data_IF_033553270424
#
_entry.id   IF_033553270424
#
_cell.length_a   1.000
_cell.length_b   1.000
_cell.length_c   1.000
_cell.angle_alpha   90.00
_cell.angle_beta   90.00
_cell.angle_gamma   90.00
#
_symmetry.space_group_name_H-M   'P 1'
#
loop_
_entity.id
_entity.type
_entity.pdbx_description
1 polymer ?
#
# COMPACT_ATOMS: atom_id res chain seq x y z
N UNK A 1 29.76 -9.52 18.50
CA UNK A 1 29.10 -10.44 18.43
C UNK A 1 27.82 -9.76 17.60
N UNK A 2 26.89 -8.62 18.24
CA UNK A 2 25.81 -8.40 18.15
C UNK A 2 25.95 -8.25 16.49
N UNK A 3 26.51 -7.14 16.23
CA UNK A 3 27.00 -6.50 14.65
C UNK A 3 27.65 -8.03 13.82
N UNK A 4 27.80 -9.25 13.99
CA UNK A 4 27.97 -10.16 13.21
C UNK A 4 26.63 -10.47 12.53
N UNK A 5 25.64 -10.77 13.51
CA UNK A 5 24.37 -11.00 13.46
C UNK A 5 23.52 -10.14 12.44
N UNK A 6 23.61 -8.89 12.70
CA UNK A 6 23.20 -7.52 12.10
C UNK A 6 23.83 -8.14 10.61
N UNK A 7 25.33 -8.16 10.58
CA UNK A 7 26.01 -8.56 9.15
C UNK A 7 24.94 -9.88 8.52
N UNK A 8 25.12 -10.47 9.45
CA UNK A 8 24.18 -12.37 8.59
C UNK A 8 22.62 -11.54 8.56
N UNK A 9 21.89 -10.92 8.83
CA UNK A 9 20.64 -10.32 8.52
C UNK A 9 20.65 -9.89 7.07
N UNK A 10 21.28 -8.95 7.41
CA UNK A 10 21.98 -8.05 5.73
C UNK A 10 21.90 -9.09 4.94
N UNK A 11 22.97 -10.06 4.64
CA UNK A 11 23.05 -11.06 3.81
C UNK A 11 21.96 -11.68 3.80
N UNK A 12 21.44 -12.34 4.50
CA UNK A 12 20.64 -13.76 4.73
C UNK A 12 19.19 -13.10 3.89
N UNK A 13 18.60 -11.93 4.26
CA UNK A 13 17.44 -11.17 4.25
C UNK A 13 17.73 -9.36 3.23
N UNK A 14 18.77 -8.59 2.95
CA UNK A 14 18.90 -7.38 2.64
C UNK A 14 18.53 -6.49 3.56
N UNK A 15 18.29 -6.61 5.04
CA UNK A 15 17.69 -6.33 6.13
C UNK A 15 19.00 -4.73 6.57
N UNK A 16 19.06 -3.62 6.46
CA UNK A 16 19.22 -2.38 7.07
C UNK A 16 19.28 -2.49 8.90
N UNK A 17 20.15 -2.91 9.63
CA UNK A 17 19.48 -2.84 10.45
C UNK A 17 19.87 -0.92 11.43
N UNK A 18 19.89 -0.14 10.64
CA UNK A 18 19.83 1.54 10.21
C UNK A 18 18.29 1.70 10.22
N UNK A 19 17.64 1.19 9.42
CA UNK A 19 16.44 1.12 9.15
C UNK A 19 15.23 1.06 9.75
N UNK A 20 15.51 -0.53 10.10
CA UNK A 20 14.71 -1.19 11.13
C UNK A 20 14.77 -0.75 12.19
N UNK A 21 16.31 -0.41 12.80
CA UNK A 21 16.49 -0.11 14.31
C UNK A 21 17.38 -1.06 14.95
N UNK A 22 18.12 -0.37 15.36
CA UNK A 22 19.25 -1.40 16.05
C UNK A 22 18.36 -2.24 17.15
N UNK A 23 17.80 -1.10 17.70
CA UNK A 23 16.63 -1.96 19.12
C UNK A 23 16.03 -3.06 18.85
N UNK A 24 15.29 -2.90 17.86
CA UNK A 24 14.76 -4.31 17.86
C UNK A 24 15.14 -5.55 16.65
N UNK A 25 16.06 -5.39 16.58
CA UNK A 25 17.59 -6.59 16.14
C UNK A 25 17.85 -7.22 17.29
N UNK A 26 18.32 -5.98 18.46
CA UNK A 26 18.51 -6.37 19.71
C UNK A 26 17.45 -7.49 20.51
N UNK A 27 16.47 -6.90 20.00
CA UNK A 27 15.23 -7.35 21.25
C UNK A 27 14.99 -9.11 20.21
N UNK A 28 14.82 -9.01 19.31
CA UNK A 28 14.39 -9.90 18.92
C UNK A 28 15.31 -11.16 18.96
N UNK A 29 16.86 -10.72 18.93
CA UNK A 29 17.74 -11.70 19.09
C UNK A 29 17.87 -12.18 20.72
N UNK A 30 17.26 -11.06 21.85
CA UNK A 30 17.33 -11.79 23.06
C UNK A 30 15.99 -12.64 23.11
N UNK A 31 14.86 -12.43 22.47
CA UNK A 31 13.49 -13.32 22.52
C UNK A 31 14.24 -15.02 21.51
N UNK A 32 14.62 -14.72 21.02
CA UNK A 32 15.06 -16.09 20.24
C UNK A 32 16.12 -16.84 21.24
N UNK A 33 17.43 -15.96 21.61
CA UNK A 33 17.95 -16.42 23.14
C UNK A 33 17.42 -17.11 24.09
N UNK A 34 15.83 -16.65 24.38
CA UNK A 34 15.47 -17.03 25.49
C UNK A 34 14.24 -18.30 24.87
N UNK A 35 14.00 -18.41 24.11
CA UNK A 35 12.98 -19.36 23.44
C UNK A 35 14.38 -20.90 22.93
N UNK A 36 15.30 -20.66 22.42
CA UNK A 36 16.45 -21.89 22.78
C UNK A 36 16.65 -22.36 23.94
N UNK A 37 16.53 -21.30 25.18
CA UNK A 37 17.22 -21.38 26.27
C UNK A 37 18.88 -21.43 26.50
N UNK A 38 19.12 -20.23 25.28
CA UNK A 38 20.70 -20.08 25.80
C UNK A 38 21.25 -18.34 25.81
N UNK A 39 21.84 -18.47 27.20
CA UNK A 39 21.87 -17.07 28.19
C UNK A 39 23.04 -16.61 27.42
N UNK A 40 23.96 -17.29 26.68
CA UNK A 40 25.45 -16.84 26.00
C UNK A 40 25.05 -16.29 24.61
N UNK A 41 25.66 -15.07 24.32
CA UNK A 41 25.70 -14.47 23.28
C UNK A 41 26.33 -15.38 21.96
N UNK A 42 27.93 -15.58 22.47
CA UNK A 42 28.65 -16.97 21.43
C UNK A 42 28.12 -17.88 21.43
N UNK A 43 27.01 -18.66 22.43
CA UNK A 43 26.84 -20.09 21.94
C UNK A 43 25.48 -19.89 20.85
N UNK A 44 24.94 -18.58 21.11
CA UNK A 44 23.88 -18.38 20.56
C UNK A 44 23.98 -18.28 18.88
N UNK A 45 25.46 -17.48 18.40
CA UNK A 45 26.10 -17.57 17.35
C UNK A 45 26.36 -18.56 16.78
N UNK A 46 27.26 -19.45 17.40
CA UNK A 46 27.58 -20.94 17.47
C UNK A 46 26.08 -21.39 16.71
N UNK A 47 25.15 -21.89 17.47
CA UNK A 47 23.32 -22.07 17.31
C UNK A 47 23.15 -21.80 15.60
N UNK A 48 22.91 -20.55 15.84
CA UNK A 48 22.52 -19.58 14.94
C UNK A 48 22.97 -19.77 13.26
N UNK A 49 24.43 -19.87 13.10
CA UNK A 49 25.06 -20.19 12.42
C UNK A 49 25.19 -21.66 11.55
N UNK A 50 25.01 -22.57 12.64
CA UNK A 50 25.04 -24.25 12.47
C UNK A 50 23.51 -24.67 11.65
N UNK A 51 22.30 -24.05 12.20
CA UNK A 51 21.07 -24.26 12.00
C UNK A 51 20.02 -23.19 11.50
N UNK A 52 20.18 -23.49 9.83
CA UNK A 52 18.96 -22.76 9.16
C UNK A 52 17.72 -22.64 9.70
N UNK A 53 17.47 -23.64 10.25
CA UNK A 53 15.90 -22.79 10.99
C UNK A 53 16.24 -21.81 12.55
N UNK A 54 16.98 -22.31 13.02
CA UNK A 54 17.03 -20.78 13.97
C UNK A 54 17.47 -19.62 13.24
N UNK A 55 17.79 -19.39 12.30
CA UNK A 55 18.20 -18.68 10.88
C UNK A 55 16.80 -17.84 10.74
N UNK A 56 16.16 -18.85 9.99
CA UNK A 56 14.79 -18.46 10.02
C UNK A 56 13.62 -18.07 10.90
N UNK A 57 13.95 -18.88 12.33
CA UNK A 57 13.44 -17.69 13.08
C UNK A 57 13.71 -16.71 13.65
N UNK A 58 14.91 -16.09 13.43
CA UNK A 58 15.44 -15.20 13.96
C UNK A 58 14.82 -14.28 12.83
N UNK A 59 15.01 -14.20 11.24
CA UNK A 59 14.48 -13.65 10.59
C UNK A 59 12.61 -13.40 11.05
N UNK A 60 11.95 -13.98 11.16
CA UNK A 60 10.66 -14.17 11.35
C UNK A 60 10.62 -13.09 12.40
N UNK A 61 11.30 -13.10 13.95
CA UNK A 61 11.61 -11.86 14.35
C UNK A 61 11.32 -10.68 14.39
N UNK A 62 12.05 -10.08 13.49
CA UNK A 62 12.98 -9.02 13.10
C UNK A 62 11.59 -8.20 11.72
N UNK A 63 10.93 -9.45 10.84
CA UNK A 63 10.46 -8.60 9.62
C UNK A 63 9.12 -8.16 10.19
N UNK A 64 9.31 -7.06 9.64
CA UNK A 64 7.68 -5.94 10.59
C UNK A 64 6.90 -6.89 9.74
N UNK A 65 5.32 -6.77 9.80
CA UNK A 65 4.33 -7.30 9.00
C UNK A 65 3.47 -6.44 9.40
N UNK A 66 3.25 -5.47 8.99
CA UNK A 66 2.34 -4.46 9.07
C UNK A 66 1.56 -4.18 7.56
N UNK A 67 -0.03 -5.21 7.25
CA UNK A 67 -0.62 -4.90 6.26
C UNK A 67 -1.47 -4.82 6.77
N UNK A 68 -2.49 -4.97 5.78
CA UNK A 68 -4.20 -4.97 5.77
C UNK A 68 -4.74 -4.73 4.11
N UNK A 69 -6.12 -5.44 4.05
CA UNK A 69 -6.81 -4.87 2.61
C UNK A 69 -6.91 -4.01 2.05
N UNK A 70 -6.59 -3.97 0.94
CA UNK A 70 -7.12 -2.29 -0.05
C UNK A 70 -6.22 -1.46 0.36
N UNK A 71 -5.01 -1.42 1.19
CA UNK A 71 -3.68 -0.53 1.87
C UNK A 71 -3.15 0.62 0.38
N UNK A 72 -3.32 1.75 0.59
CA UNK A 72 -3.56 2.30 -0.71
C UNK A 72 -4.24 2.12 -1.99
N UNK A 73 -5.72 1.78 -1.95
CA UNK A 73 -6.49 1.50 -2.96
C UNK A 73 -6.66 2.00 -4.38
N UNK A 74 -5.44 2.85 -4.63
CA UNK A 74 -5.42 3.66 -5.58
C UNK A 74 -4.22 2.44 -6.73
N UNK A 75 -3.45 1.65 -6.08
CA UNK A 75 -2.53 0.96 -6.56
C UNK A 75 -3.63 -0.09 -6.93
N UNK A 76 -4.31 -0.89 -7.17
CA UNK A 76 -5.26 -2.06 -6.91
C UNK A 76 -6.23 -1.42 -8.26
N UNK A 77 -6.55 0.02 -7.84
CA UNK A 77 -7.80 0.35 -9.42
C UNK A 77 -6.54 0.34 -10.60
N UNK A 78 -5.30 0.78 -10.23
CA UNK A 78 -4.38 1.20 -11.62
C UNK A 78 -4.17 -0.15 -12.13
N UNK A 79 -3.56 -1.56 -11.07
CA UNK A 79 -3.26 -2.90 -11.55
C UNK A 79 -4.65 -3.35 -12.16
N UNK A 80 -5.86 -2.93 -11.85
CA UNK A 80 -6.89 -3.12 -12.64
C UNK A 80 -7.19 -2.59 -14.02
N UNK A 81 -6.75 -1.51 -13.81
CA UNK A 81 -6.56 -0.71 -15.40
C UNK A 81 -5.53 -1.47 -16.41
N UNK A 82 -4.82 -1.25 -15.72
CA UNK A 82 -3.19 -1.79 -16.64
C UNK A 82 -3.45 -3.66 -17.21
N UNK A 83 -3.93 -4.19 -16.36
CA UNK A 83 -4.34 -5.63 -16.39
C UNK A 83 -5.72 -5.53 -17.68
N UNK A 84 -6.62 -4.32 -17.81
CA UNK A 84 -7.61 -4.37 -19.10
C UNK A 84 -6.44 -4.00 -20.29
N UNK A 85 -6.12 -3.28 -19.97
CA UNK A 85 -5.23 -2.64 -21.33
C UNK A 85 -3.79 -3.89 -21.72
N UNK A 86 -3.22 -4.59 -21.18
CA UNK A 86 -2.52 -5.57 -21.47
C UNK A 86 -2.91 -6.54 -21.41
N UNK A 87 -4.35 -6.66 -21.84
CA UNK A 87 -5.07 -8.47 -21.88
C UNK A 87 -4.39 -9.25 -23.30
N UNK A 88 -4.35 -10.19 -23.08
CA UNK A 88 -3.35 -11.06 -23.85
C UNK A 88 -4.30 -12.34 -23.70
N UNK A 89 -4.08 -13.11 -25.00
CA UNK A 89 -4.74 -14.69 -24.77
C UNK A 89 -4.12 -15.57 -23.44
N UNK A 90 -2.92 -14.95 -23.27
CA UNK A 90 -2.27 -15.62 -22.15
C UNK A 90 -2.63 -14.97 -20.38
N UNK A 91 -2.65 -15.97 -19.50
CA UNK A 91 -2.62 -15.67 -18.06
C UNK A 91 -2.29 -14.75 -17.47
N UNK A 92 -2.75 -13.27 -17.08
CA UNK A 92 -2.20 -11.90 -16.68
C UNK A 92 -1.68 -12.53 -14.98
N UNK A 93 -0.18 -12.70 -15.28
CA UNK A 93 0.90 -12.94 -14.43
C UNK A 93 1.40 -12.01 -13.49
N UNK A 94 1.04 -11.51 -11.91
CA UNK A 94 1.11 -10.62 -10.86
C UNK A 94 2.10 -11.43 -9.66
N UNK A 95 2.83 -10.68 -9.51
CA UNK A 95 3.76 -10.81 -8.53
C UNK A 95 3.61 -9.94 -7.44
N UNK A 96 3.11 -10.06 -5.79
CA UNK A 96 2.99 -9.40 -4.79
C UNK A 96 4.56 -9.92 -3.73
N UNK A 97 4.81 -8.62 -3.63
CA UNK A 97 6.51 -9.51 -2.92
C UNK A 97 7.22 -7.76 -1.98
N UNK A 98 7.20 -7.82 -0.77
CA UNK A 98 6.86 -8.69 0.14
C UNK A 98 5.31 -8.84 0.27
N UNK A 99 4.57 -10.44 0.77
CA UNK A 99 3.30 -10.56 0.94
C UNK A 99 2.56 -10.35 1.62
N UNK A 100 4.05 -10.55 2.49
CA UNK A 100 3.25 -10.33 4.24
C UNK A 100 2.44 -11.30 4.74
N UNK A 101 1.40 -11.72 5.37
CA UNK A 101 0.44 -12.26 5.94
C UNK A 101 -0.75 -12.50 4.68
N UNK A 102 -0.53 -11.38 3.32
CA UNK A 102 -1.15 -12.14 2.12
C UNK A 102 -2.64 -11.35 1.84
N UNK A 103 -2.63 -10.37 2.96
CA UNK A 103 -3.49 -9.36 2.48
C UNK A 103 -3.47 -8.35 1.26
N UNK A 104 -2.20 -7.94 1.04
CA UNK A 104 -2.17 -7.66 -0.51
C UNK A 104 -2.45 -8.19 -1.65
N UNK A 105 -2.16 -9.56 -1.76
CA UNK A 105 -2.17 -10.60 -2.57
C UNK A 105 -3.34 -11.14 -2.97
N UNK A 106 -4.79 -11.23 -1.74
CA UNK A 106 -5.43 -11.39 -1.75
C UNK A 106 -6.69 -10.25 -2.36
N UNK A 107 -5.75 -8.70 -2.28
CA UNK A 107 -6.86 -7.51 -2.70
C UNK A 107 -6.58 -7.46 -4.00
N UNK A 108 -5.26 -7.82 -4.53
CA UNK A 108 -5.21 -8.02 -5.72
C UNK A 108 -6.34 -9.12 -6.98
N UNK A 109 -6.39 -10.26 -6.11
CA UNK A 109 -7.68 -11.32 -6.59
C UNK A 109 -8.78 -10.58 -6.76
N UNK A 110 -9.22 -9.85 -5.76
CA UNK A 110 -10.53 -9.68 -5.46
C UNK A 110 -10.77 -8.41 -6.45
N UNK A 111 -9.50 -7.55 -6.23
CA UNK A 111 -9.27 -6.27 -7.73
C UNK A 111 -9.40 -6.73 -8.94
N UNK A 112 -9.29 -7.95 -9.44
CA UNK A 112 -9.45 -8.18 -10.41
C UNK A 112 -11.32 -9.11 -11.05
N UNK A 113 -11.16 -9.55 -10.01
CA UNK A 113 -12.79 -10.63 -10.03
C UNK A 113 -13.29 -8.88 -10.16
N UNK A 114 -13.57 -7.51 -9.44
CA UNK A 114 -14.33 -6.71 -9.52
C UNK A 114 -14.33 -5.72 -10.53
N UNK A 115 -12.99 -6.27 -11.45
CA UNK A 115 -13.03 -5.63 -12.50
C UNK A 115 -13.54 -6.63 -13.84
N UNK A 116 -13.80 -7.53 -14.16
CA UNK A 116 -14.38 -8.41 -14.43
C UNK A 116 -13.77 -9.64 -15.17
N UNK A 117 -12.67 -9.73 -14.51
CA UNK A 117 -11.61 -11.31 -14.98
C UNK A 117 -12.21 -12.09 -14.62
N UNK A 118 -11.78 -13.27 -15.37
CA UNK A 118 -12.37 -14.79 -15.03
C UNK A 118 -10.71 -15.27 -14.19
N UNK A 119 -11.47 -16.31 -13.44
CA UNK A 119 -10.81 -17.10 -12.93
C UNK A 119 -9.69 -17.73 -13.66
N UNK A 120 -9.32 -17.79 -14.87
CA UNK A 120 -8.16 -18.28 -16.13
C UNK A 120 -7.62 -17.62 -16.23
N UNK A 121 -7.89 -15.80 -16.23
CA UNK A 121 -7.12 -14.90 -16.89
C UNK A 121 -5.97 -14.32 -16.55
N UNK A 122 -6.04 -14.72 -15.07
CA UNK A 122 -4.67 -14.51 -14.07
C UNK A 122 -4.32 -15.57 -13.01
N UNK A 123 -3.20 -15.60 -12.47
CA UNK A 123 -2.72 -15.82 -11.17
C UNK A 123 -1.71 -14.63 -10.98
N UNK A 124 -1.24 -14.96 -9.44
CA UNK A 124 -0.86 -14.39 -8.51
C UNK A 124 -0.13 -15.12 -7.94
N UNK A 125 1.36 -14.74 -7.59
CA UNK A 125 2.20 -15.01 -7.06
C UNK A 125 2.55 -14.82 -5.46
N UNK A 126 2.86 -14.81 -4.41
CA UNK A 126 3.17 -14.36 -3.52
C UNK A 126 4.30 -14.90 -2.59
N UNK A 127 5.26 -13.93 -2.38
CA UNK A 127 6.53 -14.39 -2.12
C UNK A 127 7.06 -13.31 -0.77
N UNK A 128 7.41 -14.21 0.03
CA UNK A 128 7.65 -13.08 1.61
C UNK A 128 8.95 -14.12 2.24
N UNK A 129 9.83 -13.27 2.49
CA UNK A 129 11.19 -13.70 2.96
C UNK A 129 10.56 -14.80 5.03
N UNK A 130 9.62 -14.57 5.40
CA UNK A 130 8.65 -14.75 6.73
C UNK A 130 8.06 -15.98 6.28
N UNK A 131 8.87 -17.10 6.56
CA UNK A 131 8.25 -18.59 6.97
C UNK A 131 6.69 -18.71 7.46
N UNK A 132 6.81 -17.43 8.76
CA UNK A 132 5.09 -17.65 9.78
C UNK A 132 3.96 -16.71 8.63
N UNK A 133 4.98 -15.50 8.23
CA UNK A 133 3.71 -14.61 7.65
C UNK A 133 2.83 -15.65 6.32
N UNK A 134 4.29 -16.26 5.33
CA UNK A 134 3.35 -17.28 4.61
C UNK A 134 2.50 -17.78 5.09
N UNK A 135 3.02 -18.76 6.29
CA UNK A 135 1.50 -19.99 6.74
C UNK A 135 0.69 -18.94 7.46
N UNK A 136 0.74 -17.73 7.59
CA UNK A 136 -1.03 -17.26 8.12
C UNK A 136 -1.40 -16.82 7.04
N UNK A 137 -0.96 -16.32 5.68
CA UNK A 137 -1.32 -16.37 4.39
C UNK A 137 -2.05 -17.53 3.86
N UNK A 138 -1.86 -18.52 3.87
CA UNK A 138 -1.58 -19.93 3.10
C UNK A 138 -3.28 -20.18 4.23
N UNK A 139 -3.15 -19.63 5.49
CA UNK A 139 -4.32 -20.54 6.71
C UNK A 139 -5.64 -19.08 6.27
N UNK A 140 -5.37 -17.95 5.62
CA UNK A 140 -6.21 -16.97 5.31
C UNK A 140 -7.42 -17.17 6.35
N UNK A 141 -7.15 -16.70 7.49
CA UNK A 141 -7.67 -16.55 8.42
C UNK A 141 -7.51 -14.69 9.04
N UNK A 142 -8.77 -14.10 8.96
CA UNK A 142 -8.24 -12.53 9.45
C UNK A 142 -9.09 -12.03 10.48
N UNK A 143 -8.59 -11.36 11.50
CA UNK A 143 -8.87 -10.69 12.21
C UNK A 143 -9.37 -9.22 11.73
N UNK A 144 -9.59 -8.44 13.03
CA UNK A 144 -10.25 -7.15 12.60
C UNK A 144 -8.96 -6.30 12.45
N UNK A 145 -7.84 -6.13 12.60
CA UNK A 145 -6.67 -5.19 12.41
C UNK A 145 -6.09 -5.33 11.02
N UNK A 146 -6.70 -6.19 9.99
CA UNK A 146 -6.56 -6.80 8.32
C UNK A 146 -7.65 -6.10 7.70
N UNK A 147 -8.48 -5.21 8.80
CA UNK A 147 -9.70 -4.44 8.48
C UNK A 147 -10.09 -3.12 8.19
N UNK A 148 -8.84 -2.25 7.71
CA UNK A 148 -8.71 -0.86 8.32
C UNK A 148 -9.30 0.27 7.01
N UNK A 149 -9.49 1.81 7.41
CA UNK A 149 -9.85 2.56 6.56
C UNK A 149 -11.60 2.08 6.29
N UNK A 150 -12.06 3.19 5.47
CA UNK A 150 -13.36 3.50 5.34
C UNK A 150 -13.86 2.24 3.96
N UNK A 151 -12.75 1.98 3.29
CA UNK A 151 -13.73 0.69 2.28
C UNK A 151 -13.69 -0.61 3.02
N UNK A 152 -14.60 -1.18 2.92
CA UNK A 152 -15.11 -2.30 3.65
C UNK A 152 -15.97 -2.89 3.03
N UNK A 153 -16.67 -2.33 2.08
CA UNK A 153 -17.67 -2.91 1.53
C UNK A 153 -17.73 -4.46 0.46
N UNK A 154 -16.18 -4.49 0.02
CA UNK A 154 -15.90 -5.75 -0.25
C UNK A 154 -15.61 -6.97 0.46
N UNK A 155 -16.43 -6.79 1.77
CA UNK A 155 -16.28 -7.78 2.97
C UNK A 155 -17.19 -8.94 2.43
N UNK A 156 -18.48 -8.10 2.24
CA UNK A 156 -19.88 -9.07 2.13
C UNK A 156 -19.80 -9.67 0.75
N UNK A 157 -18.20 -9.25 -0.30
CA UNK A 157 -18.51 -10.15 -1.43
C UNK A 157 -17.41 -11.28 -1.47
N UNK A 158 -16.59 -10.81 -0.75
CA UNK A 158 -15.38 -11.77 -0.86
C UNK A 158 -14.83 -12.67 0.41
N UNK A 159 -15.89 -12.50 1.62
CA UNK A 159 -15.70 -13.06 2.94
C UNK A 159 -16.53 -13.85 3.19
N UNK A 160 -16.43 -14.89 4.09
CA UNK A 160 -17.09 -15.61 4.91
C UNK A 160 -16.79 -15.84 6.49
N UNK A 161 -17.70 -16.11 7.33
CA UNK A 161 -17.36 -16.25 8.82
C UNK A 161 -16.28 -17.28 8.84
N UNK A 162 -15.48 -17.23 9.56
CA UNK A 162 -14.96 -18.43 9.79
C UNK A 162 -14.34 -18.24 11.69
N UNK A 163 -14.13 -19.52 12.17
CA UNK A 163 -13.57 -19.68 13.31
C UNK A 163 -12.37 -18.63 13.60
N UNK A 164 -12.02 -17.42 14.50
CA UNK A 164 -10.54 -16.76 14.80
C UNK A 164 -11.03 -15.37 13.39
N UNK A 165 -12.24 -15.24 12.68
CA UNK A 165 -11.49 -14.06 11.89
C UNK A 165 -13.04 -14.10 10.42
N UNK A 166 -12.37 -13.72 9.50
CA UNK A 166 -13.01 -13.53 8.30
C UNK A 166 -12.24 -14.32 7.02
N UNK A 167 -12.51 -15.39 6.60
CA UNK A 167 -11.78 -15.88 5.56
C UNK A 167 -11.94 -15.29 4.35
N UNK A 168 -11.11 -15.46 2.57
CA UNK A 168 -11.69 -15.04 2.01
C UNK A 168 -12.44 -16.23 1.15
N UNK A 169 -13.22 -15.99 0.19
CA UNK A 169 -14.12 -16.96 -0.19
C UNK A 169 -13.13 -18.41 -1.58
N UNK A 170 -13.70 -19.41 -1.43
CA UNK A 170 -13.02 -20.46 -2.36
C UNK A 170 -12.34 -20.37 -3.45
N UNK A 171 -12.88 -18.92 -4.73
CA UNK A 171 -12.67 -18.44 -5.53
C UNK A 171 -11.45 -17.52 -5.29
N UNK A 172 -11.57 -16.34 -4.61
CA UNK A 172 -9.81 -15.74 -4.29
C UNK A 172 -9.14 -16.55 -3.71
N UNK A 173 -8.94 -17.52 -2.81
CA UNK A 173 -7.97 -18.21 -2.35
C UNK A 173 -7.06 -19.10 -3.79
N UNK A 174 -8.33 -19.94 -4.44
CA UNK A 174 -7.60 -20.13 -5.33
C UNK A 174 -6.65 -19.83 -6.28
N UNK A 175 -6.66 -17.99 -6.23
CA UNK A 175 -6.10 -17.44 -7.47
C UNK A 175 -4.69 -17.06 -6.89
N UNK A 176 -4.62 -17.48 -5.74
CA UNK A 176 -2.81 -17.11 -5.22
C UNK A 176 -2.47 -18.10 -4.72
N UNK A 177 -1.08 -18.51 -5.10
CA UNK A 177 0.23 -19.37 -4.85
C UNK A 177 1.52 -18.71 -4.06
N UNK A 178 1.70 -18.85 -2.60
CA UNK A 178 2.78 -18.81 -1.79
C UNK A 178 3.98 -19.19 -1.38
N UNK A 179 4.92 -18.43 -1.73
CA UNK A 179 6.40 -19.04 -1.23
C UNK A 179 7.33 -18.28 -0.33
N UNK A 180 8.10 -19.11 0.35
CA UNK A 180 8.85 -18.77 1.10
C UNK A 180 10.23 -18.17 0.54
N UNK A 181 10.38 -17.15 -0.28
CA UNK A 181 11.47 -16.61 -0.84
C UNK A 181 11.98 -15.47 -0.46
N UNK A 182 13.30 -14.97 -0.99
CA UNK A 182 14.21 -14.02 -0.89
C UNK A 182 14.32 -12.75 -2.38
N UNK A 183 14.13 -11.65 -2.74
CA UNK A 183 14.60 -11.25 -3.76
C UNK A 183 15.81 -11.50 -4.46
N UNK A 184 16.62 -11.70 -3.66
CA UNK A 184 18.04 -11.82 -4.02
C UNK A 184 18.24 -13.28 -4.07
N UNK A 185 17.07 -14.37 -3.93
CA UNK A 185 17.85 -15.56 -4.18
C UNK A 185 17.00 -16.11 -5.70
N UNK A 186 17.59 -16.42 -6.71
CA UNK A 186 16.71 -16.76 -7.91
C UNK A 186 16.22 -17.99 -7.91
N UNK A 187 16.50 -18.86 -6.97
CA UNK A 187 15.51 -20.08 -6.69
C UNK A 187 14.09 -19.82 -6.11
N UNK A 188 13.78 -18.65 -5.23
CA UNK A 188 12.25 -18.06 -4.66
C UNK A 188 11.29 -17.99 -6.02
N UNK A 189 12.08 -17.96 -7.75
CA UNK A 189 10.81 -17.58 -8.46
C UNK A 189 9.96 -18.89 -8.47
N UNK A 190 8.97 -18.88 -9.30
CA UNK A 190 8.17 -19.77 -9.90
C UNK A 190 8.20 -20.30 -11.13
N UNK A 191 9.76 -19.93 -11.63
CA UNK A 191 10.40 -20.41 -12.64
C UNK A 191 11.16 -19.43 -13.42
N UNK A 192 11.62 -19.69 -14.57
CA UNK A 192 11.78 -17.87 -15.28
C UNK A 192 11.15 -18.02 -15.89
N UNK A 193 10.23 -16.89 -15.06
CA UNK A 193 8.76 -16.33 -15.62
C UNK A 193 8.64 -15.23 -15.28
N UNK A 194 8.59 -14.01 -16.55
CA UNK A 194 8.58 -12.62 -16.63
C UNK A 194 6.93 -12.72 -15.55
N UNK A 195 6.71 -11.61 -14.87
CA UNK A 195 5.13 -11.20 -14.67
C UNK A 195 4.45 -9.63 -15.41
N UNK A 196 3.58 -9.40 -15.51
CA UNK A 196 2.97 -8.55 -16.10
C UNK A 196 3.12 -7.13 -15.30
N UNK A 197 2.73 -7.87 -13.97
CA UNK A 197 2.02 -6.56 -12.58
C UNK A 197 3.16 -6.90 -11.40
N UNK A 198 4.34 -6.30 -10.88
CA UNK A 198 4.91 -6.57 -9.63
C UNK A 198 4.50 -5.56 -8.63
N UNK A 199 3.80 -5.92 -7.59
CA UNK A 199 3.52 -5.18 -6.46
C UNK A 199 4.84 -5.28 -5.20
N UNK A 200 5.56 -4.19 -5.21
CA UNK A 200 6.54 -3.97 -4.17
C UNK A 200 6.86 -2.66 -3.05
N UNK A 201 5.89 -3.19 -1.92
CA UNK A 201 5.33 -2.17 -1.53
C UNK A 201 5.94 -2.15 -0.21
N UNK A 202 6.38 -0.87 0.50
CA UNK A 202 6.98 -0.80 1.70
C UNK A 202 8.02 -2.17 2.40
N UNK A 203 8.68 -2.22 1.27
CA UNK A 203 10.10 -3.14 1.25
C UNK A 203 11.44 -2.37 1.01
N UNK A 204 11.17 -1.71 0.33
CA UNK A 204 12.78 -1.21 0.26
C UNK A 204 13.38 -0.47 1.19
N UNK A 205 12.11 0.28 1.51
CA UNK A 205 12.21 1.49 2.71
C UNK A 205 13.20 0.68 3.67
N UNK A 206 13.48 -0.51 4.55
CA UNK A 206 14.41 -1.22 4.90
C UNK A 206 15.73 -1.76 4.84
N UNK A 207 15.84 -1.10 2.92
CA UNK A 207 17.02 -1.54 2.55
C UNK A 207 18.10 -0.19 2.83
N UNK A 208 18.94 -0.60 2.73
CA UNK A 208 20.41 0.25 2.62
C UNK A 208 20.00 0.80 0.73
N UNK A 209 21.09 2.11 0.50
CA UNK A 209 20.84 2.21 -0.98
C UNK A 209 20.97 1.47 -1.62
N UNK A 210 22.42 0.49 -1.76
CA UNK A 210 23.22 0.13 -2.24
C UNK A 210 22.29 -1.45 -2.64
N UNK A 211 21.44 -2.25 -1.89
CA UNK A 211 20.53 -3.13 -1.62
C UNK A 211 18.78 -2.51 -2.30
N UNK A 212 18.67 -1.55 -2.22
CA UNK A 212 17.68 -0.53 -3.25
C UNK A 212 18.07 -0.52 -4.52
N UNK A 213 19.23 -0.22 -4.66
CA UNK A 213 19.51 -0.68 -6.36
C UNK A 213 19.46 -1.84 -6.51
N UNK A 214 19.99 -2.99 -5.96
CA UNK A 214 20.13 -4.20 -6.74
C UNK A 214 18.59 -4.56 -6.51
N UNK A 215 17.85 -4.28 -5.53
CA UNK A 215 16.42 -4.89 -5.48
C UNK A 215 15.63 -4.45 -7.08
N UNK A 216 15.84 -2.97 -7.00
CA UNK A 216 15.27 -2.21 -8.29
C UNK A 216 15.63 -3.45 -9.62
N UNK A 217 16.90 -3.63 -9.82
CA UNK A 217 17.37 -3.92 -10.79
C UNK A 217 16.93 -5.63 -11.26
N UNK A 218 16.82 -6.53 -9.99
CA UNK A 218 16.16 -7.58 -9.88
C UNK A 218 14.83 -7.67 -10.23
N UNK A 219 14.04 -6.77 -10.01
CA UNK A 219 12.56 -6.29 -9.90
C UNK A 219 12.06 -5.44 -11.62
N UNK A 220 13.25 -5.03 -12.17
CA UNK A 220 13.47 -5.09 -13.64
C UNK A 220 13.69 -6.35 -14.15
N UNK A 221 14.14 -7.10 -13.77
CA UNK A 221 14.27 -8.39 -14.80
C UNK A 221 13.27 -9.46 -14.60
N UNK A 222 12.30 -9.25 -13.40
CA UNK A 222 11.46 -10.07 -13.60
C UNK A 222 9.99 -9.36 -13.96
N UNK A 223 10.02 -7.91 -14.41
CA UNK A 223 9.19 -7.40 -15.46
C UNK A 223 9.14 -8.21 -16.66
N UNK A 224 7.71 -8.24 -17.18
CA UNK A 224 7.48 -8.00 -18.77
C UNK A 224 8.14 -6.75 -19.15
N UNK A 225 8.40 -6.49 -20.85
CA UNK A 225 8.70 -5.69 -21.57
C UNK A 225 7.68 -4.30 -20.86
N UNK A 226 6.59 -4.57 -21.41
CA UNK A 226 5.36 -3.70 -20.98
C UNK A 226 4.83 -3.63 -19.38
N UNK A 227 5.60 -4.44 -18.79
CA UNK A 227 4.93 -4.41 -17.44
C UNK A 227 4.91 -3.65 -16.19
N UNK A 228 4.10 -3.66 -15.55
CA UNK A 228 4.08 -2.59 -14.73
C UNK A 228 4.33 -2.62 -13.25
N UNK A 229 5.34 -2.12 -12.22
CA UNK A 229 5.37 -1.73 -11.23
C UNK A 229 4.60 -1.35 -10.42
N UNK A 230 4.23 -1.41 -9.16
CA UNK A 230 3.66 -0.94 -8.05
C UNK A 230 4.60 -0.31 -6.66
N UNK A 231 4.69 0.83 -6.28
CA UNK A 231 5.64 0.73 -4.87
C UNK A 231 4.52 0.96 -4.16
N UNK A 232 5.20 1.51 -2.69
CA UNK A 232 5.07 2.59 -1.52
C UNK A 232 5.00 3.92 -2.00
N UNK A 233 4.36 4.80 -1.04
CA UNK A 233 4.54 5.87 -1.35
C UNK A 233 6.21 6.21 -0.89
N UNK A 234 6.15 6.13 -0.21
CA UNK A 234 7.77 5.90 0.25
C UNK A 234 8.96 5.88 -0.36
N UNK A 235 8.67 4.88 -1.65
CA UNK A 235 9.82 4.17 -2.42
C UNK A 235 9.25 4.95 -3.52
N UNK A 236 8.42 5.70 -3.87
CA UNK A 236 8.47 6.49 -5.43
C UNK A 236 9.57 7.04 -6.22
N UNK A 237 10.50 7.27 -5.30
CA UNK A 237 11.81 8.72 -6.19
C UNK A 237 12.70 7.65 -6.36
N UNK A 238 12.45 6.37 -6.01
CA UNK A 238 13.61 5.19 -6.58
C UNK A 238 13.55 4.76 -7.86
N UNK A 239 12.37 4.07 -8.34
CA UNK A 239 12.13 3.16 -9.33
C UNK A 239 12.58 4.66 -10.90
N UNK A 240 12.45 5.78 -10.91
CA UNK A 240 13.11 6.49 -11.81
C UNK A 240 14.41 6.14 -11.96
N UNK A 241 15.23 6.29 -10.70
CA UNK A 241 16.46 6.67 -11.08
C UNK A 241 16.72 4.92 -11.40
N UNK A 242 15.80 4.45 -11.55
CA UNK A 242 16.59 3.12 -12.73
C UNK A 242 15.68 2.95 -14.06
N UNK A 243 14.89 4.11 -14.14
CA UNK A 243 14.88 4.27 -15.55
C UNK A 243 13.54 3.35 -15.97
N UNK A 244 12.75 2.93 -15.16
CA UNK A 244 11.40 3.13 -14.92
C UNK A 244 10.60 4.18 -15.10
N UNK A 245 9.69 3.85 -15.77
CA UNK A 245 8.51 5.33 -16.33
C UNK A 245 7.43 6.00 -15.91
N UNK A 246 6.99 6.80 -14.89
CA UNK A 246 6.20 6.88 -14.25
C UNK A 246 4.70 6.58 -15.41
N UNK A 247 3.70 5.85 -14.26
CA UNK A 247 2.71 5.19 -14.96
C UNK A 247 1.52 6.62 -15.25
N UNK A 248 1.70 7.57 -14.97
CA UNK A 248 1.04 9.05 -14.29
C UNK A 248 -0.31 9.20 -13.91
N UNK A 249 -0.82 7.58 -13.04
CA UNK A 249 -1.78 7.66 -11.82
C UNK A 249 -1.48 8.07 -10.77
N UNK A 250 -2.71 9.18 -10.69
CA UNK A 250 -2.31 9.66 -8.61
C UNK A 250 -2.55 8.68 -7.78
N UNK A 251 -1.23 8.67 -6.91
CA UNK A 251 -1.62 7.92 -5.64
C UNK A 251 -1.27 6.62 -6.09
N UNK A 252 -1.01 5.52 -7.46
CA UNK A 252 -0.74 4.58 -7.29
C UNK A 252 0.52 4.34 -7.15
N UNK A 253 1.43 5.11 -7.44
CA UNK A 253 2.67 4.87 -7.24
C UNK A 253 3.12 3.66 -8.14
N UNK A 254 2.74 4.14 -9.60
CA UNK A 254 2.92 3.15 -10.72
C UNK A 254 4.30 3.26 -11.81
N UNK A 255 4.65 2.47 -12.15
CA UNK A 255 5.92 2.60 -12.77
C UNK A 255 6.19 1.63 -14.19
N UNK A 256 6.22 2.15 -15.95
CA UNK A 256 6.27 0.66 -16.83
C UNK A 256 8.12 0.91 -16.71
N UNK A 257 8.22 -0.76 -17.06
CA UNK A 257 9.57 -1.04 -17.27
C UNK A 257 10.79 -0.29 -18.24
N UNK A 258 9.56 0.18 -19.43
CA UNK A 258 10.02 0.97 -20.54
C UNK A 258 8.64 2.14 -20.59
N UNK A 259 9.04 2.74 -21.85
CA UNK A 259 8.60 3.54 -22.46
C UNK A 259 7.33 3.07 -23.46
N UNK A 260 5.74 3.21 -23.04
CA UNK A 260 4.89 2.27 -23.65
C UNK A 260 5.00 2.83 -24.88
N UNK A 261 5.49 2.29 -25.86
CA UNK A 261 5.90 2.36 -27.98
C UNK A 261 4.27 2.87 -28.01
N UNK A 262 3.77 3.88 -28.73
CA UNK A 262 3.34 4.93 -28.88
C UNK A 262 2.92 4.07 -30.38
N UNK A 263 2.00 3.14 -29.80
CA UNK A 263 1.14 2.46 -31.15
C UNK A 263 0.00 3.30 -30.63
N UNK A 264 -0.11 4.55 -31.57
CA UNK A 264 -1.37 5.03 -31.99
C UNK A 264 -2.62 4.51 -32.55
N UNK A 265 -3.57 3.76 -31.18
CA UNK A 265 -5.13 3.49 -31.65
C UNK A 265 -5.46 4.45 -30.76
N UNK A 266 -6.42 5.15 -31.40
CA UNK A 266 -7.16 6.10 -31.27
C UNK A 266 -8.42 5.43 -30.24
N UNK A 267 -8.19 5.98 -29.40
CA UNK A 267 -9.63 5.45 -28.07
C UNK A 267 -11.01 5.91 -29.07
N UNK A 268 -11.13 5.21 -29.42
CA UNK A 268 -13.05 5.35 -30.18
C UNK A 268 -13.75 5.18 -28.56
N UNK A 269 -14.37 6.21 -28.22
CA UNK A 269 -15.32 6.68 -27.48
C UNK A 269 -16.47 5.43 -28.00
N UNK A 270 -16.65 4.31 -27.18
CA UNK A 270 -17.61 3.20 -27.02
C UNK A 270 -18.69 3.68 -26.30
N UNK A 271 -19.48 4.47 -25.98
CA UNK A 271 -20.89 4.54 -25.83
C UNK A 271 -21.29 3.54 -25.14
N UNK A 272 -21.63 2.99 -24.37
CA UNK A 272 -22.72 2.10 -23.92
C UNK A 272 -23.86 1.68 -24.80
N UNK A 273 -23.92 0.87 -25.54
CA UNK A 273 -25.73 0.44 -25.76
C UNK A 273 -26.39 0.53 -24.82
N UNK A 274 -27.51 1.99 -24.56
CA UNK A 274 -28.68 1.75 -23.81
C UNK A 274 -29.63 0.60 -24.93
N UNK A 275 -29.94 -0.28 -24.21
CA UNK A 275 -31.15 -1.11 -24.37
C UNK A 275 -32.09 -0.46 -24.77
N UNK A 276 -32.80 -0.91 -25.51
CA UNK A 276 -34.47 -0.21 -25.78
C UNK A 276 -35.34 -0.36 -25.03
N UNK A 277 -36.23 0.00 -23.75
CA UNK A 277 -37.30 -0.40 -23.17
C UNK A 277 -38.35 -1.39 -23.65
N UNK A 278 -38.64 -2.16 -23.23
CA UNK A 278 -39.88 -3.33 -23.85
C UNK A 278 -41.11 -2.84 -23.56
N UNK A 279 -42.15 -3.12 -24.51
CA UNK A 279 -43.25 -2.20 -24.71
C UNK A 279 -44.26 -2.65 -23.03
N UNK A 280 -45.03 -1.73 -22.67
CA UNK A 280 -45.83 -1.99 -21.91
C UNK A 280 -47.40 -2.42 -22.08
N UNK A 281 -47.04 -3.88 -21.22
CA UNK A 281 -48.89 -4.27 -21.40
C UNK A 281 -49.91 -3.54 -20.33
N UNK A 282 -50.94 -3.16 -20.98
CA UNK A 282 -51.79 -2.63 -20.39
C UNK A 282 -52.34 -3.15 -18.93
N UNK A 283 -52.85 -2.09 -18.10
CA UNK A 283 -53.76 -3.14 -16.77
C UNK A 283 -54.19 -1.82 -16.62
N UNK A 284 -56.05 -2.36 -16.63
CA UNK A 284 -56.93 -1.70 -16.39
C UNK A 284 -57.03 0.01 -15.25
N UNK A 285 -57.38 0.91 -15.05
CA UNK A 285 -57.41 1.66 -13.43
C UNK A 285 -58.31 1.19 -12.79
N UNK A 286 -58.53 1.48 -11.35
CA UNK A 286 -59.56 1.76 -10.47
C UNK A 286 -59.19 3.30 -10.36
N UNK A 287 -60.48 3.86 -10.08
CA UNK A 287 -60.61 5.53 -10.11
C UNK A 287 -60.47 5.93 -8.47
N UNK A 288 -60.21 7.16 -8.45
CA UNK A 288 -59.75 8.19 -7.27
C UNK A 288 -60.16 9.57 -7.41
N UNK A 289 -61.01 9.82 -6.72
CA UNK A 289 -61.62 11.92 -6.99
C UNK A 289 -60.77 12.84 -6.86
N UNK A 290 -60.59 13.87 -7.16
CA UNK A 290 -60.09 15.34 -8.16
C UNK A 290 -59.21 15.75 -7.11
N UNK A 291 -57.97 16.02 -7.66
CA UNK A 291 -57.18 16.78 -7.19
C UNK A 291 -56.81 18.15 -6.49
N UNK A 292 -56.79 18.75 -5.53
CA UNK A 292 -56.33 20.35 -5.39
C UNK A 292 -54.95 20.05 -5.60
N UNK A 293 -54.92 21.34 -6.86
CA UNK A 293 -53.39 22.32 -7.20
C UNK A 293 -52.52 22.74 -6.56
N UNK A 294 -51.34 22.55 -6.26
CA UNK A 294 -50.53 23.39 -5.92
C UNK A 294 -48.95 23.05 -6.26
N UNK A 295 -48.50 24.35 -6.91
CA UNK A 295 -47.89 24.83 -8.00
C UNK A 295 -46.51 23.58 -8.38
N UNK A 296 -46.11 23.93 -9.53
CA UNK A 296 -45.06 23.31 -10.24
C UNK A 296 -43.90 24.54 -9.37
N UNK A 297 -42.84 23.96 -8.00
CA UNK A 297 -41.64 24.57 -8.08
C UNK A 297 -40.87 23.94 -8.79
N UNK A 298 -39.55 24.29 -9.39
CA UNK A 298 -38.14 24.00 -9.72
C UNK A 298 -37.25 23.39 -8.86
N UNK A 299 -37.08 22.01 -9.61
CA UNK A 299 -36.04 21.12 -9.32
C UNK A 299 -34.92 22.35 -8.95
N UNK A 300 -34.77 22.59 -7.87
CA UNK A 300 -33.26 23.04 -7.47
C UNK A 300 -32.32 22.21 -7.31
N UNK A 301 -31.11 22.37 -7.75
CA UNK A 301 -30.09 21.49 -8.05
C UNK A 301 -29.62 21.76 -6.49
N UNK A 302 -29.78 20.44 -5.85
CA UNK A 302 -29.32 19.92 -4.72
C UNK A 302 -27.50 20.52 -4.52
N UNK A 303 -27.56 21.71 -3.47
CA UNK A 303 -25.98 22.25 -3.17
C UNK A 303 -25.43 20.71 -2.32
N UNK A 304 -24.32 20.25 -2.64
CA UNK A 304 -23.69 19.02 -2.27
C UNK A 304 -23.41 19.70 -0.75
N UNK A 305 -23.70 18.45 0.70
CA UNK A 305 -23.47 18.85 2.01
C UNK A 305 -22.27 19.44 2.17
N UNK A 306 -21.92 19.91 3.22
CA UNK A 306 -20.90 20.40 3.90
C UNK A 306 -19.71 19.40 4.04
N UNK A 307 -20.25 18.04 4.62
CA UNK A 307 -19.09 17.41 4.56
C UNK A 307 -18.44 16.92 3.24
N UNK A 308 -18.80 16.84 2.06
CA UNK A 308 -18.62 16.59 0.53
C UNK A 308 -17.99 17.50 0.08
N UNK A 309 -18.10 18.77 0.22
CA UNK A 309 -17.46 19.91 -0.46
C UNK A 309 -16.18 19.94 0.56
N UNK A 310 -15.96 19.66 2.14
CA UNK A 310 -14.95 19.00 2.55
C UNK A 310 -13.65 18.17 2.21
N UNK A 311 -14.41 17.40 1.99
CA UNK A 311 -13.89 16.17 1.50
C UNK A 311 -13.09 15.97 0.20
N UNK A 312 -14.00 16.84 -0.87
CA UNK A 312 -13.69 16.91 -2.25
C UNK A 312 -12.63 18.01 -2.04
N UNK A 313 -12.36 19.07 -1.41
CA UNK A 313 -11.35 20.52 -1.09
C UNK A 313 -9.87 19.57 -0.65
N UNK A 314 -9.72 18.62 0.21
CA UNK A 314 -8.61 18.24 0.86
C UNK A 314 -8.04 17.27 -0.68
N UNK A 315 -9.32 16.30 -1.34
CA UNK A 315 -9.00 15.55 -2.19
C UNK A 315 -7.90 16.56 -3.59
N UNK A 316 -8.34 17.81 -3.52
CA UNK A 316 -7.83 18.74 -4.88
C UNK A 316 -7.05 19.16 -4.12
N UNK A 317 -6.29 19.49 -2.66
CA UNK A 317 -5.12 20.14 -2.39
C UNK A 317 -4.03 18.49 -2.79
N UNK A 318 -4.06 17.56 -2.44
CA UNK A 318 -3.67 16.44 -2.09
C UNK A 318 -3.08 15.89 -3.84
N UNK A 319 -4.48 16.17 -5.13
CA UNK A 319 -3.83 16.14 -6.71
C UNK A 319 -2.90 16.89 -6.56
N UNK A 320 -3.16 18.17 -6.56
CA UNK A 320 -2.55 19.39 -6.83
C UNK A 320 -0.57 19.19 -6.62
N UNK A 321 -0.65 18.85 -5.10
CA UNK A 321 0.51 18.52 -4.39
C UNK A 321 1.45 17.23 -5.21
N UNK A 322 0.33 16.09 -5.48
CA UNK A 322 1.03 15.12 -6.08
C UNK A 322 1.48 15.41 -7.89
N UNK A 323 1.02 16.57 -8.30
CA UNK A 323 1.20 17.07 -9.75
C UNK A 323 2.59 17.88 -9.44
N UNK A 324 3.18 17.99 -8.56
CA UNK A 324 4.40 18.50 -8.51
C UNK A 324 4.16 19.98 -8.67
N UNK A 325 2.72 20.67 -8.43
CA UNK A 325 2.34 22.08 -8.71
C UNK A 325 2.43 22.60 -7.57
N UNK A 326 3.54 22.90 -6.78
CA UNK A 326 3.66 22.81 -5.59
C UNK A 326 2.85 24.77 -4.77
N UNK A 327 3.02 25.32 -5.80
CA UNK A 327 2.26 27.11 -5.39
C UNK A 327 0.99 26.65 -5.10
N UNK A 328 0.52 26.14 -6.36
CA UNK A 328 -1.01 26.36 -6.48
C UNK A 328 -1.58 25.52 -5.44
N UNK A 329 -1.01 24.26 -5.05
CA UNK A 329 -1.54 23.07 -3.77
C UNK A 329 -1.62 23.77 -2.40
N UNK A 330 -0.22 24.90 -2.61
CA UNK A 330 -0.25 25.77 -1.08
C UNK A 330 -1.34 27.14 -1.44
N UNK A 331 -2.17 27.71 -2.32
CA UNK A 331 -2.76 28.65 -2.63
C UNK A 331 -4.40 27.31 -1.93
N UNK A 332 -4.11 26.19 -2.86
CA UNK A 332 -5.24 25.54 -2.62
C UNK A 332 -5.79 24.96 -0.74
N UNK A 333 -4.85 24.80 -0.36
CA UNK A 333 -4.70 24.36 1.17
C UNK A 333 -4.90 25.56 2.10
N UNK A 334 -4.58 26.32 1.10
CA UNK A 334 -4.71 28.10 2.66
C UNK A 334 -6.19 28.27 1.93
N UNK A 335 -6.63 27.82 0.57
CA UNK A 335 -8.46 28.20 0.43
C UNK A 335 -9.24 27.16 1.54
N UNK A 336 -8.51 26.01 1.41
CA UNK A 336 -9.70 25.09 2.47
C UNK A 336 -9.42 25.60 3.59
N UNK A 337 -8.35 25.97 4.63
CA UNK A 337 -8.28 26.50 5.42
C UNK A 337 -9.26 27.35 6.19
N UNK A 338 -9.67 28.50 4.81
CA UNK A 338 -10.25 29.44 5.23
C UNK A 338 -11.80 29.05 5.13
N UNK A 339 -12.11 28.05 4.03
CA UNK A 339 -13.00 27.85 3.25
C UNK A 339 -13.56 27.02 4.84
N UNK A 340 -13.45 25.74 5.34
CA UNK A 340 -13.34 24.65 6.19
C UNK A 340 -12.49 24.80 7.72
N UNK A 341 -12.02 25.63 7.90
CA UNK A 341 -11.18 25.87 8.94
C UNK A 341 -9.66 24.70 9.64
N UNK A 342 -9.36 24.70 10.31
CA UNK A 342 -8.07 23.48 10.60
C UNK A 342 -8.14 22.27 10.84
N UNK A 343 -7.98 21.42 10.54
CA UNK A 343 -7.91 20.07 10.88
C UNK A 343 -6.22 19.71 10.90
N UNK A 344 -6.10 18.02 11.09
CA UNK A 344 -4.48 17.42 11.21
C UNK A 344 -4.14 17.11 9.78
N UNK A 345 -5.65 16.71 8.83
CA UNK A 345 -5.00 16.24 7.24
C UNK A 345 -4.93 17.48 7.12
N UNK A 346 -5.03 18.47 6.83
CA UNK A 346 -4.88 20.05 6.20
C UNK A 346 -3.41 20.62 6.31
N UNK A 347 -3.11 20.60 7.63
CA UNK A 347 -1.82 20.57 7.85
C UNK A 347 -0.93 20.06 7.88
N UNK A 348 -0.80 18.24 7.69
CA UNK A 348 0.04 17.46 7.42
C UNK A 348 0.07 17.48 5.82
N UNK A 349 -0.93 17.62 4.65
CA UNK A 349 -1.09 18.11 3.18
C UNK A 349 -0.02 19.49 3.18
N UNK A 350 -0.52 20.30 3.83
CA UNK A 350 0.59 21.66 3.86
C UNK A 350 1.85 21.62 4.27
N UNK A 351 2.25 20.40 5.13
CA UNK A 351 3.40 20.19 5.57
C UNK A 351 4.29 19.25 4.22
N UNK A 352 3.57 18.52 3.49
CA UNK A 352 3.95 17.93 2.65
C UNK A 352 3.94 19.10 1.32
N UNK A 353 3.14 19.60 1.11
CA UNK A 353 3.97 20.94 -0.16
C UNK A 353 4.67 21.72 0.35
N UNK A 354 5.18 22.19 1.19
CA UNK A 354 6.23 23.00 2.04
C UNK A 354 7.75 22.42 1.99
N UNK A 355 7.12 21.08 2.19
CA UNK A 355 8.68 20.32 2.45
C UNK A 355 9.18 19.69 0.83
N UNK A 356 8.27 19.87 -0.07
CA UNK A 356 8.64 19.27 -1.47
C UNK A 356 9.30 20.83 -2.36
N UNK A 357 8.50 22.03 -1.63
CA UNK A 357 9.00 23.12 -1.75
C UNK A 357 10.51 23.48 -1.54
N UNK A 358 10.92 22.77 -0.47
CA UNK A 358 12.38 23.06 0.04
C UNK A 358 11.84 24.27 1.10
N UNK A 359 10.76 24.34 1.92
CA UNK A 359 10.48 24.98 3.04
C UNK A 359 10.60 24.77 4.19
N UNK A 360 11.51 24.21 4.65
CA UNK A 360 11.75 22.90 5.89
C UNK A 360 11.39 24.12 7.10
N UNK A 361 11.62 25.23 7.21
CA UNK A 361 10.95 25.89 8.94
C UNK A 361 9.72 25.48 8.79
N UNK A 362 8.85 25.75 7.62
CA UNK A 362 7.33 26.04 7.27
C UNK A 362 6.66 24.47 7.43
N UNK A 363 7.63 23.54 6.71
CA UNK A 363 6.67 22.39 6.74
C UNK A 363 7.08 21.70 8.07
N UNK A 364 7.71 21.84 9.10
CA UNK A 364 8.21 21.19 10.07
C UNK A 364 7.03 21.94 11.41
N UNK A 365 6.78 23.27 10.98
CA UNK A 365 5.87 23.77 11.90
C UNK A 365 4.13 23.25 11.63
N UNK A 366 4.08 22.93 9.77
CA UNK A 366 2.06 22.38 9.49
C UNK A 366 2.29 21.04 10.21
N UNK A 367 3.34 19.92 10.13
CA UNK A 367 3.50 19.26 10.80
C UNK A 367 3.18 18.93 12.06
N UNK A 368 3.84 19.69 12.97
CA UNK A 368 3.37 20.57 14.51
C UNK A 368 2.19 21.10 14.51
N UNK A 369 1.76 21.67 13.58
CA UNK A 369 0.16 21.94 13.87
C UNK A 369 -0.50 20.43 13.75
N UNK A 370 -0.69 19.92 12.89
CA UNK A 370 -1.42 18.42 12.15
C UNK A 370 -1.32 17.31 13.97
N UNK A 371 -0.03 17.52 14.03
CA UNK A 371 -0.02 16.77 15.37
C UNK A 371 -0.69 17.41 16.97
N UNK A 372 -0.60 18.68 16.82
CA UNK A 372 -1.46 19.67 18.03
C UNK A 372 -2.68 18.72 17.85
N UNK A 373 -3.37 18.66 16.41
CA UNK A 373 -5.04 18.38 16.37
C UNK A 373 -4.88 16.62 16.06
N UNK A 374 -4.36 16.50 15.91
CA UNK A 374 -4.48 14.48 16.30
C UNK A 374 -2.45 14.22 16.64
N UNK A 375 -2.70 14.26 17.98
CA UNK A 375 -1.31 13.89 18.85
C UNK A 375 -0.53 12.11 18.65
N UNK A 376 -1.22 11.37 17.78
CA UNK A 376 -1.08 10.46 16.94
C UNK A 376 -0.96 10.08 15.78
N UNK A 377 -1.33 11.62 14.75
CA UNK A 377 -1.19 11.11 13.38
C UNK A 377 0.34 10.14 13.10
N UNK A 378 0.07 9.63 12.34
CA UNK A 378 1.58 8.88 12.20
C UNK A 378 2.01 9.40 10.80
N UNK A 379 1.54 9.64 9.91
CA UNK A 379 2.07 10.03 8.89
C UNK A 379 2.78 11.72 9.15
N UNK A 380 1.80 12.44 9.90
CA UNK A 380 2.76 13.76 10.55
C UNK A 380 3.72 13.00 11.51
N UNK A 381 3.92 12.35 11.95
CA UNK A 381 5.17 11.68 13.09
C UNK A 381 6.14 11.78 12.40
N UNK A 382 5.73 10.87 11.30
CA UNK A 382 7.33 10.09 10.84
C UNK A 382 7.56 11.60 9.41
N UNK A 383 7.00 12.23 9.19
CA UNK A 383 7.63 13.27 7.95
C UNK A 383 8.07 14.33 8.77
N UNK A 384 7.61 14.14 10.17
CA UNK A 384 8.55 15.41 11.26
C UNK A 384 9.54 14.38 11.54
N UNK A 385 9.83 13.45 11.83
CA UNK A 385 11.12 12.49 12.51
C UNK A 385 12.01 12.75 11.62
N UNK A 386 11.59 12.56 10.29
CA UNK A 386 12.62 13.18 8.99
C UNK A 386 13.37 14.03 8.37
N UNK A 387 12.33 15.24 8.47
CA UNK A 387 12.38 16.82 8.25
C UNK A 387 13.73 17.09 9.23
N UNK A 388 13.39 16.74 10.96
CA UNK A 388 14.34 17.37 11.63
C UNK A 388 15.29 16.35 11.67
N UNK A 389 15.97 15.03 11.11
CA UNK A 389 17.04 14.11 11.07
C UNK A 389 17.65 14.66 9.63
N UNK A 390 17.07 15.46 8.76
CA UNK A 390 17.86 16.19 7.70
C UNK A 390 18.24 17.79 7.75
N UNK A 391 17.15 17.84 9.04
CA UNK A 391 18.25 19.41 9.45
C UNK A 391 19.24 19.16 10.60
N UNK A 392 19.23 17.52 10.69
CA UNK A 392 20.59 17.54 11.82
C UNK A 392 20.31 17.45 13.34
N UNK A 393 19.04 17.71 13.63
CA UNK A 393 18.12 17.29 14.96
C UNK A 393 17.53 16.16 15.19
N UNK A 394 18.62 14.82 15.70
CA UNK A 394 18.49 13.88 15.53
C UNK A 394 17.67 13.63 16.93
N UNK A 395 17.89 14.02 17.68
CA UNK A 395 17.31 14.21 19.27
C UNK A 395 15.63 14.41 19.47
N UNK A 396 15.40 15.27 18.29
CA UNK A 396 13.88 15.49 18.11
C UNK A 396 13.52 14.29 17.10
N UNK A 397 14.01 13.73 16.43
CA UNK A 397 13.41 12.85 15.37
C UNK A 397 13.61 11.24 16.19
N UNK A 398 14.26 10.87 17.09
CA UNK A 398 14.14 10.18 18.06
C UNK A 398 13.44 10.24 19.21
N UNK A 399 13.05 11.22 19.94
CA UNK A 399 11.74 11.74 20.59
C UNK A 399 10.00 11.30 19.70
N UNK A 400 9.94 11.66 18.19
CA UNK A 400 9.06 11.60 17.69
C UNK A 400 9.11 10.34 17.36
N UNK A 401 10.25 9.02 16.80
CA UNK A 401 10.07 7.74 16.56
C UNK A 401 9.55 6.88 18.22
N UNK A 402 9.88 7.19 18.89
CA UNK A 402 9.31 6.52 20.54
C UNK A 402 7.90 7.38 20.44
N UNK A 403 7.59 8.10 20.16
CA UNK A 403 5.83 9.15 19.87
C UNK A 403 5.31 7.76 19.11
N UNK A 404 5.72 7.33 18.26
CA UNK A 404 5.44 6.68 17.39
C UNK A 404 4.81 5.37 17.73
N UNK A 405 5.74 4.72 18.46
CA UNK A 405 6.12 3.17 18.79
C UNK A 405 5.20 2.95 19.86
N UNK A 406 5.19 3.99 21.09
CA UNK A 406 3.80 4.05 22.41
C UNK A 406 2.30 4.01 21.54
N UNK A 407 2.16 5.12 20.33
CA UNK A 407 0.87 4.43 19.75
C UNK A 407 0.71 3.88 19.17
N UNK A 408 1.20 2.61 18.87
CA UNK A 408 0.97 1.84 18.36
C UNK A 408 0.85 0.41 19.54
N UNK A 409 1.51 0.79 20.47
CA UNK A 409 1.49 -0.29 21.42
C UNK A 409 -0.04 -0.17 22.14
N UNK A 410 -0.95 1.55 22.32
CA UNK A 410 -2.12 1.30 22.97
C UNK A 410 -2.81 1.43 21.88
N UNK A 411 -2.76 1.19 20.31
CA UNK A 411 -4.10 0.92 19.40
C UNK A 411 -4.06 -0.84 19.27
N UNK A 412 -3.24 -1.21 20.21
CA UNK A 412 -3.38 -2.90 20.21
C UNK A 412 -3.79 -3.73 21.52
N UNK A 413 -4.66 -2.91 22.08
CA UNK A 413 -6.14 -3.48 23.25
C UNK A 413 -7.20 -3.13 22.52
#
# INVERSE_FOLDING_TARGET
MTGAIEKLLTEAIGLDSASVGPTVVRQAVRDRMAACRITNLQAYWEQLTGSQQELQELINAVVVSETWFFRDREAFTMLARHARVSKRPQPIKVLSLPCSTGEEAYSVAMAMFDAGFEAHEFNIDAVDVSSRNVAVAERAVYGRNSFRGSYLEFKDRYFEAAEGGLRPHAAVLKQVRFRVGNLFDPRAWFGHEVYDILLCRNLLIYFNRELQDRALICLKDLLAKDGLLLVGPAEASLPRLHGLVSAEWPLAFAFLKSEPVKTAAPIVSAAVPVRPPTPKVNKAKPVVPPRLAIGREGRVRATAKPLDQLAESLIAVERIANAGRVKEAQEVALAHLKAFGPSAEIFYLLGLVQDADGAAPEAAQSYRKALYFAPNHREALVHLALLLRKQGDHSGAEALAGRLDRAHKRSGT
#
